data_IF_462109720426
#
_entry.id   IF_462109720426
#
_cell.length_a   1.000
_cell.length_b   1.000
_cell.length_c   1.000
_cell.angle_alpha   90.00
_cell.angle_beta   90.00
_cell.angle_gamma   90.00
#
_symmetry.space_group_name_H-M   'P 1'
#
loop_
_entity.id
_entity.type
_entity.pdbx_description
1 polymer ?
#
# COMPACT_ATOMS: atom_id res chain seq x y z
N UNK A 1 8.18 9.42 -4.68
CA UNK A 1 9.06 9.40 -5.31
C UNK A 1 8.10 9.72 -6.81
N UNK A 2 9.37 10.38 -7.72
CA UNK A 2 9.21 11.29 -8.88
C UNK A 2 9.09 10.35 -10.12
N UNK A 3 10.36 9.52 -9.83
CA UNK A 3 11.17 9.15 -11.09
C UNK A 3 12.06 8.22 -10.20
N UNK A 4 12.25 7.00 -11.42
CA UNK A 4 13.76 5.68 -10.81
C UNK A 4 14.26 5.19 -12.35
N UNK A 5 15.55 4.84 -12.01
CA UNK A 5 16.37 4.43 -13.10
C UNK A 5 16.40 2.75 -12.45
N UNK A 6 16.62 1.64 -13.20
CA UNK A 6 16.96 1.16 -12.72
C UNK A 6 18.69 0.38 -12.93
N UNK A 7 19.21 0.47 -12.77
CA UNK A 7 20.75 0.21 -13.01
C UNK A 7 20.80 -1.59 -13.25
N UNK A 8 21.21 -2.01 -14.54
CA UNK A 8 21.56 -3.01 -15.00
C UNK A 8 22.58 -4.03 -15.00
N UNK A 9 23.77 -3.28 -14.37
CA UNK A 9 24.81 -3.99 -14.38
C UNK A 9 25.71 -3.30 -15.70
N UNK A 10 26.94 -4.13 -15.93
CA UNK A 10 27.67 -3.68 -17.11
C UNK A 10 26.96 -3.29 -18.55
N UNK A 11 25.53 -4.25 -18.45
CA UNK A 11 25.44 -3.67 -19.87
C UNK A 11 24.24 -2.64 -19.89
N UNK A 12 24.21 -1.77 -18.85
CA UNK A 12 23.09 -0.78 -18.85
C UNK A 12 23.59 0.14 -19.84
N UNK A 13 23.37 0.54 -21.08
CA UNK A 13 24.17 1.38 -22.14
C UNK A 13 23.47 2.81 -21.80
N UNK A 14 23.96 3.97 -21.47
CA UNK A 14 23.69 5.16 -21.51
C UNK A 14 25.18 5.69 -22.51
N UNK A 15 24.26 6.02 -23.09
CA UNK A 15 25.13 7.75 -24.67
C UNK A 15 25.39 9.15 -23.52
N UNK A 16 26.26 8.60 -22.67
CA UNK A 16 26.72 9.93 -22.62
C UNK A 16 28.28 9.97 -22.07
N UNK A 17 29.23 11.38 -22.44
CA UNK A 17 30.31 11.27 -22.39
C UNK A 17 30.97 11.96 -20.66
N UNK A 18 29.54 11.92 -19.62
CA UNK A 18 29.92 12.40 -18.56
C UNK A 18 29.81 11.23 -17.84
N UNK A 19 30.12 9.89 -17.98
CA UNK A 19 29.83 8.28 -17.25
C UNK A 19 28.36 8.83 -16.85
N UNK A 20 28.23 7.37 -16.11
CA UNK A 20 27.08 6.51 -15.29
C UNK A 20 26.29 7.55 -14.28
N UNK A 21 26.72 7.91 -13.46
CA UNK A 21 26.34 9.26 -12.33
C UNK A 21 25.80 10.48 -12.97
N UNK A 22 26.18 11.50 -13.42
CA UNK A 22 26.05 12.50 -13.86
C UNK A 22 24.59 12.31 -14.77
N UNK A 23 24.80 11.06 -15.66
CA UNK A 23 24.02 10.66 -16.79
C UNK A 23 22.47 10.08 -16.36
N UNK A 24 22.49 9.45 -15.15
CA UNK A 24 21.20 9.07 -13.98
C UNK A 24 20.50 10.10 -13.62
N UNK A 25 21.19 11.24 -13.00
CA UNK A 25 21.23 12.53 -12.51
C UNK A 25 20.14 13.64 -13.66
N UNK A 26 21.14 13.75 -14.70
CA UNK A 26 20.13 14.66 -15.78
C UNK A 26 19.17 13.61 -16.74
N UNK A 27 19.22 12.53 -16.53
CA UNK A 27 17.87 11.43 -16.48
C UNK A 27 16.72 11.82 -16.13
N UNK A 28 16.97 11.83 -14.63
CA UNK A 28 15.72 11.57 -13.39
C UNK A 28 15.54 12.90 -13.10
N UNK A 29 16.57 14.18 -13.79
CA UNK A 29 15.85 15.29 -13.40
C UNK A 29 14.90 15.83 -14.66
N UNK A 30 14.76 15.38 -15.47
CA UNK A 30 13.82 15.84 -16.69
C UNK A 30 12.81 15.64 -16.31
N UNK A 31 11.94 14.64 -15.61
CA UNK A 31 10.91 14.98 -14.36
C UNK A 31 10.47 15.95 -13.47
N UNK A 32 11.40 17.36 -13.63
CA UNK A 32 11.92 18.09 -12.46
C UNK A 32 11.70 19.46 -13.30
N UNK A 33 10.13 19.83 -12.56
CA UNK A 33 9.96 21.19 -12.94
C UNK A 33 11.18 22.48 -13.12
N UNK A 34 11.22 23.37 -14.07
CA UNK A 34 12.44 24.06 -14.00
C UNK A 34 12.52 24.94 -12.97
N UNK A 35 13.79 25.87 -12.47
CA UNK A 35 13.92 26.72 -11.41
C UNK A 35 13.59 25.40 -10.20
N UNK A 36 13.55 24.22 -10.28
CA UNK A 36 13.79 23.79 -8.62
C UNK A 36 14.99 23.17 -8.50
N UNK A 37 15.93 23.18 -7.30
CA UNK A 37 16.98 22.72 -6.92
C UNK A 37 17.06 21.50 -6.37
N UNK A 38 18.18 20.75 -6.95
CA UNK A 38 18.24 19.70 -7.24
C UNK A 38 19.61 19.27 -5.65
N UNK A 39 19.47 18.15 -5.07
CA UNK A 39 20.23 17.91 -4.02
C UNK A 39 20.83 16.55 -3.99
N UNK A 40 22.19 15.97 -4.58
CA UNK A 40 22.70 14.88 -4.70
C UNK A 40 23.97 14.82 -3.95
N UNK A 41 24.51 13.56 -3.73
CA UNK A 41 25.51 12.92 -2.41
C UNK A 41 26.98 13.15 -3.57
N UNK A 42 28.10 13.83 -2.81
CA UNK A 42 29.83 13.87 -3.02
C UNK A 42 29.35 13.05 -4.24
N UNK A 43 29.08 11.72 -4.11
CA UNK A 43 29.45 10.99 -5.09
C UNK A 43 29.17 10.61 -6.25
N UNK A 44 27.92 11.91 -6.51
CA UNK A 44 27.44 12.34 -7.79
C UNK A 44 27.67 13.65 -8.24
N UNK A 45 28.27 14.32 -7.51
CA UNK A 45 28.79 15.97 -7.87
C UNK A 45 29.99 16.26 -8.45
N UNK A 46 29.84 16.25 -9.62
CA UNK A 46 31.17 17.28 -10.50
C UNK A 46 30.64 18.18 -11.12
N UNK A 47 31.94 18.96 -11.66
CA UNK A 47 31.64 20.37 -12.29
C UNK A 47 30.95 20.14 -13.28
N UNK A 48 30.97 18.96 -14.90
CA UNK A 48 30.53 19.25 -15.47
C UNK A 48 29.09 19.23 -15.73
N UNK A 49 28.26 17.80 -14.18
CA UNK A 49 27.28 17.78 -14.44
C UNK A 49 26.66 18.95 -13.77
N UNK A 50 26.98 19.95 -13.19
CA UNK A 50 26.34 21.32 -12.72
C UNK A 50 26.33 22.27 -13.41
N UNK A 51 26.91 22.15 -14.83
CA UNK A 51 26.87 23.18 -15.73
C UNK A 51 25.48 22.58 -16.49
N UNK A 52 25.35 21.11 -17.01
CA UNK A 52 24.28 20.41 -17.58
C UNK A 52 23.53 20.62 -17.02
N UNK A 53 22.98 20.43 -16.13
CA UNK A 53 22.14 21.00 -14.90
C UNK A 53 21.76 22.64 -15.16
N UNK A 54 22.41 23.42 -15.11
CA UNK A 54 22.21 24.79 -15.11
C UNK A 54 22.07 25.15 -16.53
N UNK A 55 22.46 24.80 -17.75
CA UNK A 55 21.35 24.24 -18.91
C UNK A 55 19.90 23.81 -18.86
N UNK A 56 19.69 23.12 -18.20
CA UNK A 56 17.86 22.54 -17.80
C UNK A 56 17.67 23.39 -16.88
N UNK A 57 18.10 24.77 -16.59
CA UNK A 57 17.63 26.00 -15.81
C UNK A 57 17.43 25.07 -14.17
N UNK A 58 17.75 24.08 -13.75
CA UNK A 58 18.09 23.37 -12.33
C UNK A 58 19.12 23.71 -11.57
N UNK A 59 18.91 23.66 -10.39
CA UNK A 59 19.84 24.79 -9.77
C UNK A 59 20.34 23.31 -8.56
N UNK A 60 22.00 23.29 -9.11
CA UNK A 60 22.45 22.00 -8.00
C UNK A 60 23.70 22.62 -7.12
N UNK A 61 23.26 21.99 -5.89
CA UNK A 61 23.98 22.18 -4.89
C UNK A 61 25.28 22.64 -5.07
N UNK A 62 26.01 23.40 -5.22
CA UNK A 62 27.32 23.89 -4.68
C UNK A 62 27.68 24.39 -3.54
N UNK A 63 28.63 23.88 -2.46
CA UNK A 63 28.70 23.56 -1.36
C UNK A 63 28.91 24.92 -0.08
N UNK A 64 27.59 25.74 -0.56
CA UNK A 64 27.77 26.66 0.38
C UNK A 64 26.81 27.05 1.47
N UNK A 65 25.99 26.00 1.79
CA UNK A 65 25.36 25.56 3.20
C UNK A 65 24.93 24.47 3.31
N UNK A 66 25.83 24.07 4.03
CA UNK A 66 26.00 22.61 4.66
C UNK A 66 25.18 22.59 5.46
N UNK A 67 23.54 23.74 5.69
CA UNK A 67 22.37 23.54 6.74
C UNK A 67 21.46 23.11 6.27
N UNK A 68 21.68 23.82 4.48
CA UNK A 68 20.54 23.24 3.65
C UNK A 68 20.83 22.01 3.18
N UNK A 69 22.19 22.09 2.91
CA UNK A 69 22.02 20.39 2.38
C UNK A 69 21.51 19.32 3.25
N UNK A 70 21.82 19.85 4.74
CA UNK A 70 21.52 18.66 5.71
C UNK A 70 20.12 18.76 5.92
N UNK A 71 19.58 19.58 5.19
CA UNK A 71 18.07 20.19 5.48
C UNK A 71 17.46 19.42 4.85
N UNK A 72 17.38 19.10 3.15
CA UNK A 72 16.85 18.64 2.23
C UNK A 72 17.21 17.47 1.54
N UNK A 73 18.92 17.00 1.84
CA UNK A 73 19.36 15.45 1.78
C UNK A 73 18.44 14.65 3.09
N UNK A 74 18.35 13.53 2.29
CA UNK A 74 17.39 12.44 3.19
C UNK A 74 16.22 12.12 2.31
N UNK A 75 15.89 12.86 1.38
CA UNK A 75 14.39 12.64 0.63
C UNK A 75 14.37 11.27 0.75
N UNK A 76 15.50 10.11 -0.32
CA UNK A 76 15.37 9.24 -0.37
C UNK A 76 15.17 8.22 0.63
N UNK A 77 16.43 8.69 1.73
CA UNK A 77 16.40 7.91 2.93
C UNK A 77 15.31 8.03 4.08
N UNK A 78 14.53 8.78 4.20
CA UNK A 78 13.40 8.32 4.54
C UNK A 78 12.20 7.74 3.57
N UNK A 79 12.19 7.83 3.01
CA UNK A 79 10.90 6.97 1.66
C UNK A 79 11.62 5.46 1.67
N UNK A 80 13.13 5.25 1.91
CA UNK A 80 13.78 4.03 2.11
C UNK A 80 13.59 3.78 3.57
N UNK A 81 13.11 4.68 4.30
CA UNK A 81 13.05 4.32 5.73
C UNK A 81 11.79 3.49 6.02
N UNK A 82 10.60 4.63 5.56
CA UNK A 82 9.07 4.24 5.83
C UNK A 82 8.79 2.87 5.27
N UNK A 83 9.39 2.22 4.05
CA UNK A 83 9.52 0.92 3.26
C UNK A 83 10.15 0.37 4.30
N UNK A 84 11.35 0.23 4.90
CA UNK A 84 11.69 -0.77 5.50
C UNK A 84 10.85 -1.27 7.01
N UNK A 85 10.13 -0.04 7.41
CA UNK A 85 9.52 -0.17 8.58
C UNK A 85 8.36 -1.18 8.85
N UNK A 86 7.81 -1.76 7.41
CA UNK A 86 6.65 -2.26 7.54
C UNK A 86 6.88 -3.12 5.57
N UNK A 87 8.33 -3.69 5.57
CA UNK A 87 8.34 -4.03 4.26
C UNK A 87 7.70 -5.54 3.78
N UNK A 88 7.43 -5.59 2.60
CA UNK A 88 6.14 -6.99 2.87
C UNK A 88 7.42 -7.71 2.65
N UNK A 89 8.22 -9.11 3.15
CA UNK A 89 8.98 -10.03 3.54
C UNK A 89 7.98 -11.38 2.83
N UNK A 90 8.13 -11.61 1.30
CA UNK A 90 8.54 -12.46 0.40
C UNK A 90 9.76 -13.97 0.14
N UNK A 91 9.42 -15.06 0.98
CA UNK A 91 10.44 -16.27 0.80
C UNK A 91 10.70 -16.80 -0.94
N UNK A 92 11.27 -16.16 -1.75
CA UNK A 92 11.38 -16.52 -2.82
C UNK A 92 12.94 -16.10 -3.38
N UNK A 93 13.58 -17.42 -4.70
CA UNK A 93 14.61 -16.91 -5.20
C UNK A 93 14.33 -16.16 -6.37
N UNK A 94 13.24 -16.17 -6.32
CA UNK A 94 12.93 -15.47 -7.71
C UNK A 94 13.52 -13.76 -7.55
N UNK A 95 13.88 -13.06 -8.34
CA UNK A 95 14.54 -11.38 -8.21
C UNK A 95 13.30 -10.82 -8.64
N UNK A 96 12.99 -10.97 -9.71
CA UNK A 96 11.51 -10.40 -10.73
C UNK A 96 10.45 -10.35 -9.57
N UNK A 97 9.92 -11.15 -8.57
CA UNK A 97 9.13 -10.99 -7.95
C UNK A 97 9.50 -10.40 -6.62
N UNK A 98 10.80 -10.58 -6.27
CA UNK A 98 11.38 -9.26 -5.10
C UNK A 98 11.35 -7.47 -5.44
N UNK A 99 11.51 -7.68 -6.95
CA UNK A 99 11.56 -5.94 -7.48
C UNK A 99 9.71 -6.31 -7.74
N UNK A 100 8.58 -6.44 -8.08
CA UNK A 100 7.44 -6.55 -7.84
C UNK A 100 6.97 -6.07 -6.72
N UNK A 101 7.20 -6.29 -5.72
CA UNK A 101 6.98 -6.43 -3.97
C UNK A 101 7.77 -5.53 -3.49
N UNK A 102 8.58 -4.52 -3.77
CA UNK A 102 9.10 -3.36 -3.67
C UNK A 102 8.50 -1.81 -4.43
N UNK A 103 8.09 -2.32 -5.71
CA UNK A 103 7.04 -1.62 -6.42
C UNK A 103 5.78 -1.04 -5.37
N UNK A 104 5.66 -2.15 -5.25
CA UNK A 104 4.10 -2.21 -4.49
C UNK A 104 4.04 -2.02 -2.87
N UNK A 105 5.00 -1.56 -2.37
CA UNK A 105 5.39 -0.85 -1.03
C UNK A 105 5.58 0.44 -1.21
N UNK A 106 6.65 0.81 -2.25
CA UNK A 106 6.72 1.34 -2.80
C UNK A 106 5.74 2.52 -3.14
N UNK A 107 4.43 2.11 -4.32
CA UNK A 107 3.53 2.74 -4.08
C UNK A 107 2.23 3.12 -3.53
N UNK A 108 2.74 1.82 -2.36
CA UNK A 108 1.70 2.33 -0.52
C UNK A 108 2.47 3.36 -0.48
N UNK A 109 3.41 3.64 -0.15
CA UNK A 109 4.20 4.55 0.79
C UNK A 109 4.05 5.75 -0.10
N UNK A 110 3.97 6.24 -1.52
CA UNK A 110 3.77 7.36 -2.05
C UNK A 110 2.45 7.68 -1.69
N UNK A 111 1.86 6.75 -2.11
CA UNK A 111 -0.06 6.72 -1.72
C UNK A 111 -0.36 7.49 -0.28
N UNK A 112 -0.06 7.00 0.98
CA UNK A 112 0.00 7.67 2.31
C UNK A 112 0.85 8.83 2.21
N UNK A 113 2.09 9.54 1.66
CA UNK A 113 2.67 10.66 1.52
C UNK A 113 1.59 11.94 1.05
N UNK A 114 1.02 11.39 -0.07
CA UNK A 114 -0.42 11.84 -1.21
C UNK A 114 -1.45 12.22 0.37
N UNK A 115 -1.83 11.22 0.68
CA UNK A 115 -2.68 11.04 1.49
C UNK A 115 -2.44 12.49 2.91
N UNK A 116 -1.12 11.78 3.33
CA UNK A 116 -0.61 12.99 4.56
C UNK A 116 -0.84 15.00 3.97
N UNK A 117 -0.23 14.49 2.23
CA UNK A 117 -0.12 16.03 2.21
C UNK A 117 -1.98 16.83 1.74
N UNK A 118 -2.63 16.22 1.33
CA UNK A 118 -3.88 15.98 1.05
C UNK A 118 -4.45 16.36 2.95
N UNK A 119 -4.28 15.73 3.75
CA UNK A 119 -4.84 16.21 5.14
C UNK A 119 -4.01 17.20 5.92
N UNK A 120 -3.15 17.81 5.29
CA UNK A 120 -2.65 19.24 5.44
C UNK A 120 -2.85 20.15 5.03
N UNK A 121 -3.47 19.87 3.16
CA UNK A 121 -4.21 20.66 2.40
C UNK A 121 -5.79 21.18 3.21
N UNK A 122 -6.71 20.26 3.66
CA UNK A 122 -7.65 20.43 4.11
C UNK A 122 -7.57 20.19 6.13
N UNK A 123 -6.74 21.02 6.34
CA UNK A 123 -6.30 21.24 8.15
C UNK A 123 -7.02 20.16 9.03
N UNK A 124 -6.75 18.98 8.49
CA UNK A 124 -6.84 17.75 9.43
C UNK A 124 -6.32 17.67 10.30
N UNK A 125 -6.88 18.04 11.92
CA UNK A 125 -6.18 17.72 12.68
C UNK A 125 -5.01 16.62 12.95
N UNK A 126 -3.73 16.12 13.72
CA UNK A 126 -3.09 15.60 13.43
C UNK A 126 -3.60 14.10 14.60
N UNK A 127 -4.50 14.21 15.06
CA UNK A 127 -4.67 12.96 15.77
C UNK A 127 -5.87 11.90 14.83
N UNK A 128 -6.18 12.85 14.08
CA UNK A 128 -7.49 12.33 12.88
C UNK A 128 -6.57 11.70 11.88
N UNK A 129 -5.34 11.94 11.98
CA UNK A 129 -4.49 11.29 10.74
C UNK A 129 -4.26 9.98 10.25
N UNK A 130 -4.12 9.08 9.55
CA UNK A 130 -3.93 7.58 9.55
C UNK A 130 -2.81 7.21 10.27
N UNK A 131 -1.77 6.42 10.97
CA UNK A 131 -0.72 5.92 10.53
C UNK A 131 -0.37 5.21 9.46
N UNK A 132 0.95 5.11 8.73
CA UNK A 132 1.10 4.26 7.99
C UNK A 132 1.02 2.75 8.13
N UNK A 133 0.93 2.18 9.26
CA UNK A 133 0.15 0.31 9.41
C UNK A 133 -0.77 0.53 9.12
N UNK A 134 -1.80 1.51 9.68
CA UNK A 134 -3.24 1.34 9.41
C UNK A 134 -3.70 1.33 8.18
N UNK A 135 -3.23 2.97 7.65
CA UNK A 135 -3.34 3.07 6.22
C UNK A 135 -3.09 1.87 4.80
N UNK A 136 -2.14 1.14 5.62
CA UNK A 136 -1.59 -0.26 4.92
C UNK A 136 -2.46 -1.32 4.73
N UNK A 137 -3.20 -1.67 6.04
CA UNK A 137 -4.30 -2.75 6.41
C UNK A 137 -5.52 -2.28 6.29
N UNK A 138 -6.02 -0.47 5.74
CA UNK A 138 -7.44 -0.29 5.68
C UNK A 138 -7.35 -0.66 3.70
N UNK A 139 -5.96 -0.20 2.71
CA UNK A 139 -5.48 -0.76 1.56
C UNK A 139 -5.45 -2.45 1.67
N UNK A 140 -4.78 -3.00 2.46
CA UNK A 140 -5.56 -4.63 2.14
C UNK A 140 -6.91 -4.87 2.58
N UNK A 141 -7.35 -4.56 3.52
CA UNK A 141 -8.80 -5.09 3.90
C UNK A 141 -9.60 -4.75 2.43
N UNK A 142 -9.65 -3.69 2.15
CA UNK A 142 -10.47 -3.30 0.65
C UNK A 142 -10.28 -3.72 -0.55
N UNK A 143 -8.56 -4.09 -0.54
CA UNK A 143 -8.34 -5.07 -1.93
C UNK A 143 -8.76 -6.46 -1.59
N UNK A 144 -8.69 -7.10 -0.39
CA UNK A 144 -9.14 -8.47 0.30
C UNK A 144 -10.83 -8.82 -0.29
N UNK A 145 -11.57 -7.29 -0.27
CA UNK A 145 -12.71 -7.16 0.03
C UNK A 145 -13.96 -7.35 -1.27
N UNK A 146 -12.69 -6.41 -2.91
CA UNK A 146 -13.28 -7.08 -4.32
C UNK A 146 -13.74 -8.27 -4.45
N UNK A 147 -15.30 -8.45 -4.65
CA UNK A 147 -15.81 -10.21 -5.33
C UNK A 147 -14.64 -10.60 -6.23
N UNK A 148 -15.06 -11.85 -5.60
CA UNK A 148 -13.67 -12.85 -6.33
C UNK A 148 -14.29 -12.51 -7.67
N UNK A 149 -14.02 -12.27 -9.12
CA UNK A 149 -14.45 -12.68 -9.87
C UNK A 149 -13.66 -13.77 -10.63
N UNK A 150 -15.28 -14.36 -10.74
CA UNK A 150 -15.07 -16.29 -11.27
C UNK A 150 -13.64 -16.05 -12.30
N UNK A 151 -12.68 -16.74 -11.65
CA UNK A 151 -11.08 -16.79 -12.56
C UNK A 151 -11.82 -17.62 -13.95
N UNK A 152 -11.64 -16.97 -15.13
CA UNK A 152 -11.72 -17.22 -16.12
C UNK A 152 -11.54 -19.04 -16.52
N UNK A 153 -12.34 -19.85 -16.40
CA UNK A 153 -11.71 -20.89 -16.64
C UNK A 153 -11.14 -21.13 -18.42
N UNK A 154 -10.07 -20.60 -18.79
CA UNK A 154 -10.02 -21.34 -20.18
C UNK A 154 -9.29 -22.13 -19.25
N UNK A 155 -10.08 -23.53 -20.36
CA UNK A 155 -10.18 -24.59 -20.25
C UNK A 155 -9.19 -25.21 -21.19
N UNK A 156 -8.36 -25.62 -20.29
CA UNK A 156 -7.49 -27.06 -21.14
C UNK A 156 -6.71 -27.79 -19.92
N UNK A 157 -7.22 -28.49 -19.20
CA UNK A 157 -6.65 -29.46 -18.34
C UNK A 157 -7.61 -31.18 -17.73
N UNK A 158 -7.81 -32.11 -18.43
CA UNK A 158 -8.60 -32.73 -17.81
C UNK A 158 -8.44 -33.40 -16.51
N UNK A 159 -7.58 -32.75 -15.38
CA UNK A 159 -7.11 -33.14 -13.98
C UNK A 159 -8.20 -32.97 -13.13
N UNK A 160 -8.96 -34.48 -12.83
CA UNK A 160 -9.62 -34.23 -11.86
C UNK A 160 -9.04 -33.81 -10.70
N UNK A 161 -9.62 -32.98 -10.17
CA UNK A 161 -9.59 -32.41 -8.95
C UNK A 161 -9.47 -33.12 -7.42
N UNK A 162 -8.28 -33.82 -7.03
CA UNK A 162 -8.24 -34.23 -6.14
C UNK A 162 -9.06 -33.57 -4.90
N UNK A 163 -9.57 -34.13 -4.23
CA UNK A 163 -10.48 -33.24 -2.98
C UNK A 163 -9.74 -33.34 -1.71
N UNK A 164 -8.51 -32.44 -1.42
CA UNK A 164 -7.58 -32.60 -0.29
C UNK A 164 -8.74 -31.84 0.64
N UNK A 165 -8.93 -33.27 1.71
CA UNK A 165 -9.94 -32.61 2.80
C UNK A 165 -9.24 -31.80 3.79
N UNK A 166 -9.18 -30.56 3.63
CA UNK A 166 -8.93 -29.52 4.21
C UNK A 166 -9.86 -29.10 5.32
N UNK A 167 -9.51 -30.17 6.57
CA UNK A 167 -9.66 -29.42 7.88
C UNK A 167 -9.40 -28.19 7.97
N UNK A 168 -10.96 -27.28 7.46
CA UNK A 168 -11.10 -25.84 7.77
C UNK A 168 -11.06 -25.61 9.14
N UNK A 169 -10.06 -25.54 9.97
CA UNK A 169 -10.29 -25.28 11.48
C UNK A 169 -10.56 -23.36 11.32
N UNK A 170 -11.67 -23.61 11.46
CA UNK A 170 -12.60 -22.13 12.08
C UNK A 170 -11.84 -21.36 12.82
N UNK A 171 -11.02 -20.11 12.00
CA UNK A 171 -10.50 -19.16 12.78
C UNK A 171 -12.04 -17.13 12.68
N UNK A 172 -12.45 -17.21 14.05
CA UNK A 172 -12.82 -15.80 14.12
C UNK A 172 -12.87 -15.08 12.91
N UNK A 173 -13.26 -14.39 12.08
CA UNK A 173 -12.87 -13.20 11.15
C UNK A 173 -12.38 -12.21 11.96
N UNK A 174 -10.97 -11.29 11.55
CA UNK A 174 -11.21 -10.14 11.85
C UNK A 174 -12.40 -9.43 11.69
N UNK A 175 -12.73 -7.92 12.39
CA UNK A 175 -13.16 -7.10 12.33
C UNK A 175 -13.09 -6.48 11.10
N UNK A 176 -13.75 -6.52 10.33
CA UNK A 176 -13.84 -5.60 8.88
C UNK A 176 -13.53 -4.23 9.21
N UNK A 177 -12.37 -3.66 8.21
CA UNK A 177 -12.70 -2.41 7.74
C UNK A 177 -13.78 -1.41 8.17
N UNK A 178 -13.74 -0.70 8.79
CA UNK A 178 -14.87 0.58 8.90
C UNK A 178 -15.25 1.02 7.55
N UNK A 179 -14.94 1.36 6.86
CA UNK A 179 -15.09 1.61 5.03
C UNK A 179 -15.82 0.70 4.87
N UNK A 180 -15.69 -1.02 4.62
CA UNK A 180 -15.91 -2.18 4.42
C UNK A 180 -17.54 -2.62 5.33
N UNK A 181 -17.52 -1.98 6.39
CA UNK A 181 -18.48 -2.49 7.05
C UNK A 181 -19.47 -1.60 7.24
N UNK A 182 -19.52 -0.09 6.76
CA UNK A 182 -20.38 1.21 6.63
C UNK A 182 -20.59 1.53 5.24
N UNK A 183 -20.53 0.76 4.19
CA UNK A 183 -20.38 0.99 2.84
C UNK A 183 -21.71 0.98 2.26
N UNK A 184 -22.74 0.28 2.97
CA UNK A 184 -23.77 0.60 2.82
C UNK A 184 -24.31 -0.62 1.63
N UNK A 185 -23.76 -1.45 0.96
CA UNK A 185 -23.78 -2.19 0.05
C UNK A 185 -23.68 -3.91 0.01
N UNK A 186 -24.15 -4.66 -0.39
CA UNK A 186 -24.06 -6.35 0.03
C UNK A 186 -23.68 -6.77 1.35
N UNK A 187 -24.15 -6.22 1.71
CA UNK A 187 -24.20 -7.17 3.11
C UNK A 187 -25.60 -7.61 3.50
N UNK A 188 -25.57 -9.19 3.09
CA UNK A 188 -26.68 -10.29 2.95
C UNK A 188 -26.37 -10.92 4.54
N UNK A 189 -27.73 -11.18 4.57
CA UNK A 189 -27.71 -11.94 6.03
C UNK A 189 -27.85 -13.56 5.43
N UNK A 190 -26.73 -14.78 5.66
CA UNK A 190 -26.89 -15.99 5.27
C UNK A 190 -26.71 -16.70 6.56
N UNK A 191 -27.54 -17.92 6.20
CA UNK A 191 -27.57 -19.09 7.48
C UNK A 191 -26.48 -19.66 7.23
N UNK A 192 -25.97 -20.15 8.18
CA UNK A 192 -24.37 -21.51 7.96
C UNK A 192 -24.56 -22.62 8.73
N UNK A 193 -24.37 -23.28 7.82
CA UNK A 193 -24.44 -24.51 8.12
C UNK A 193 -23.65 -25.38 9.04
N UNK A 194 -23.59 -24.80 10.10
CA UNK A 194 -22.70 -24.85 11.52
C UNK A 194 -23.33 -25.55 12.55
N UNK A 195 -22.97 -26.90 13.26
CA UNK A 195 -23.26 -27.65 14.26
C UNK A 195 -23.75 -27.06 15.45
N UNK A 196 -23.12 -25.96 15.72
CA UNK A 196 -23.03 -24.95 16.95
C UNK A 196 -23.10 -23.41 16.41
N UNK A 197 -23.86 -22.41 16.62
CA UNK A 197 -23.66 -20.63 16.69
C UNK A 197 -22.51 -20.79 17.35
N UNK A 198 -22.05 -19.53 16.56
CA UNK A 198 -20.86 -18.74 16.64
C UNK A 198 -21.45 -17.43 17.87
N UNK A 199 -20.48 -16.77 18.25
CA UNK A 199 -20.81 -15.40 19.12
C UNK A 199 -20.96 -14.15 18.07
N UNK A 200 -21.54 -13.91 18.51
CA UNK A 200 -22.06 -12.27 17.96
C UNK A 200 -21.40 -11.55 18.07
N UNK A 201 -20.59 -10.61 17.15
CA UNK A 201 -19.65 -9.89 16.79
C UNK A 201 -20.00 -8.29 17.05
N UNK A 202 -21.35 -8.04 17.33
CA UNK A 202 -22.33 -6.91 17.79
C UNK A 202 -21.16 -6.26 19.50
N UNK A 203 -21.00 -5.28 19.62
CA UNK A 203 -20.31 -4.88 21.01
C UNK A 203 -21.90 -4.97 22.00
N UNK A 204 -21.21 -5.56 23.07
CA UNK A 204 -22.10 -5.61 24.11
C UNK A 204 -23.11 -7.10 23.61
N UNK A 205 -23.49 -7.72 23.12
CA UNK A 205 -24.15 -8.78 22.63
C UNK A 205 -23.41 -10.65 23.04
N UNK A 206 -24.05 -10.55 23.89
CA UNK A 206 -23.33 -12.30 24.23
C UNK A 206 -24.14 -13.39 24.06
N UNK A 207 -24.99 -13.32 22.89
CA UNK A 207 -25.89 -13.85 21.79
C UNK A 207 -25.11 -14.84 20.94
N UNK A 208 -25.06 -15.71 20.24
CA UNK A 208 -25.24 -16.76 19.53
C UNK A 208 -26.00 -16.94 18.24
N UNK A 209 -25.12 -16.84 17.22
CA UNK A 209 -26.05 -16.90 15.61
C UNK A 209 -25.88 -17.74 14.79
N UNK A 210 -25.99 -18.29 14.01
CA UNK A 210 -26.36 -18.76 13.15
C UNK A 210 -25.92 -18.45 11.60
N UNK A 211 -26.19 -17.35 12.04
CA UNK A 211 -26.39 -16.09 10.63
C UNK A 211 -25.23 -15.53 10.66
N UNK A 212 -24.41 -15.03 9.04
CA UNK A 212 -23.50 -14.58 9.16
C UNK A 212 -23.87 -13.42 7.79
N UNK A 213 -23.12 -12.23 7.90
CA UNK A 213 -22.69 -11.81 7.03
C UNK A 213 -21.80 -12.19 5.97
N UNK A 214 -22.13 -11.93 4.61
CA UNK A 214 -21.92 -12.74 3.24
C UNK A 214 -20.53 -12.05 3.35
N UNK A 215 -20.54 -10.58 3.13
CA UNK A 215 -19.30 -9.91 2.79
C UNK A 215 -18.37 -9.48 3.98
N UNK A 216 -18.79 -8.95 5.16
CA UNK A 216 -18.16 -9.02 6.23
C UNK A 216 -17.54 -10.38 7.50
N UNK A 217 -18.07 -11.44 6.55
CA UNK A 217 -17.97 -12.69 7.25
C UNK A 217 -18.24 -13.08 9.14
N UNK A 218 -18.77 -12.25 9.52
CA UNK A 218 -18.80 -11.47 10.83
C UNK A 218 -20.32 -12.48 11.24
N UNK A 219 -20.39 -13.51 12.55
CA UNK A 219 -21.68 -13.72 12.91
C UNK A 219 -22.62 -12.80 13.35
N UNK A 220 -23.46 -12.22 13.25
CA UNK A 220 -24.35 -11.14 14.01
C UNK A 220 -25.97 -12.22 14.54
N UNK A 221 -26.63 -11.46 15.16
CA UNK A 221 -28.10 -12.19 15.41
C UNK A 221 -28.79 -11.20 14.85
N UNK A 222 -29.78 -12.09 14.00
CA UNK A 222 -30.59 -11.65 13.34
C UNK A 222 -32.23 -12.76 13.88
N UNK A 223 -32.70 -12.50 15.29
CA UNK A 223 -34.34 -12.58 15.49
C UNK A 223 -35.02 -11.40 15.99
N UNK A 224 -36.31 -12.07 16.04
CA UNK A 224 -36.84 -10.68 16.33
C UNK A 224 -36.85 -9.56 17.34
N UNK A 225 -36.10 -10.44 18.49
CA UNK A 225 -35.75 -9.78 19.86
C UNK A 225 -34.28 -9.16 19.28
N UNK A 226 -33.64 -9.63 18.97
CA UNK A 226 -31.94 -9.37 18.79
C UNK A 226 -32.02 -8.68 16.93
N UNK A 227 -31.81 -7.88 16.98
CA UNK A 227 -31.56 -7.01 15.29
C UNK A 227 -30.23 -6.74 15.10
N UNK A 228 -29.53 -7.56 15.85
CA UNK A 228 -27.46 -6.96 15.67
C UNK A 228 -26.68 -7.19 14.42
N UNK A 229 -27.78 -7.58 13.65
CA UNK A 229 -27.16 -7.14 11.76
C UNK A 229 -27.18 -6.00 11.58
N UNK A 230 -28.32 -5.57 11.41
CA UNK A 230 -28.95 -3.81 10.94
C UNK A 230 -27.97 -3.38 11.77
N UNK A 231 -27.72 -3.22 13.17
CA UNK A 231 -27.17 -2.43 14.23
C UNK A 231 -25.94 -2.64 13.42
N UNK A 232 -25.18 -3.73 13.17
CA UNK A 232 -24.10 -3.51 13.10
C UNK A 232 -23.26 -2.72 12.20
N UNK A 233 -23.83 -2.73 10.80
CA UNK A 233 -23.77 -2.01 9.04
C UNK A 233 -24.05 -0.11 9.41
N UNK A 234 -24.92 -0.33 10.03
CA UNK A 234 -25.35 1.55 10.63
C UNK A 234 -24.29 1.86 11.82
N UNK A 235 -23.80 1.47 12.22
CA UNK A 235 -23.28 2.35 13.46
C UNK A 235 -24.58 2.05 14.70
N UNK A 236 -24.24 2.55 16.03
CA UNK A 236 -25.25 2.97 17.21
C UNK A 236 -24.79 4.33 16.64
N UNK A 237 -26.03 5.21 16.30
CA UNK A 237 -26.39 6.98 16.44
C UNK A 237 -26.25 7.22 18.15
#
# INVERSE_FOLDING_TARGET
MLDFAIYEGAKTMFESNLGLGPFVILSLAKSIPPGSCVYHDRHFTTVPLIEEMEKLNLHSTAPKIVQNYNKFMGGVDVLDQQMEYYRTFLKTKKWTLKVLIHFLDLALVNSWRLYNNDCVANDLPRNKKMPLLDFRMDIADTLSCTPDHPRRVEGDDDSVPVPRREYKIYRPANAPSAAKRYDGYEHYPISDDIKAPRTCRMENCESRSKIKCEKCDVYLCLSRDKDCFKSYLIGSA
#
